data_IF_399169875495
#
_entry.id   IF_399169875495
#
_cell.length_a   1.000
_cell.length_b   1.000
_cell.length_c   1.000
_cell.angle_alpha   90.00
_cell.angle_beta   90.00
_cell.angle_gamma   90.00
#
_symmetry.space_group_name_H-M   'P 1'
#
loop_
_entity.id
_entity.type
_entity.pdbx_description
1 polymer ?
#
# COMPACT_ATOMS: atom_id res chain seq x y z
N UNK A 1 4.38 45.17 7.24
CA UNK A 1 3.88 45.14 5.68
C UNK A 1 4.50 43.34 5.69
N UNK A 2 3.93 42.29 6.16
CA UNK A 2 4.36 40.92 5.94
C UNK A 2 3.65 40.71 4.66
N UNK A 3 4.27 40.13 4.07
CA UNK A 3 3.81 39.32 2.28
C UNK A 3 3.40 37.86 2.54
N UNK A 4 2.21 37.54 2.63
CA UNK A 4 1.41 36.08 2.32
C UNK A 4 2.17 35.38 1.12
N UNK A 5 2.81 34.78 1.36
CA UNK A 5 3.31 34.46 0.20
C UNK A 5 2.31 32.50 0.09
N UNK A 6 1.20 32.54 -0.73
CA UNK A 6 0.59 31.32 -0.99
C UNK A 6 1.20 30.49 -1.63
N UNK A 7 1.34 29.64 -0.73
CA UNK A 7 2.33 27.99 -1.25
C UNK A 7 0.90 27.38 -1.58
N UNK A 8 -0.14 27.67 -2.69
CA UNK A 8 -0.62 26.86 -3.18
C UNK A 8 0.05 25.34 -3.32
N UNK A 9 -0.32 24.24 -2.47
CA UNK A 9 0.36 22.65 -2.27
C UNK A 9 -0.17 22.18 -3.80
N UNK A 10 0.08 22.49 -4.65
CA UNK A 10 -0.36 20.99 -5.97
C UNK A 10 0.29 19.79 -5.51
N UNK A 11 -0.78 19.15 -5.43
CA UNK A 11 -0.23 17.36 -4.78
C UNK A 11 -0.09 16.88 -6.21
N UNK A 12 1.39 16.42 -6.24
CA UNK A 12 1.71 16.26 -7.44
C UNK A 12 0.98 14.46 -7.55
N UNK A 13 0.60 14.11 -8.35
CA UNK A 13 0.18 12.94 -9.33
C UNK A 13 1.56 12.01 -9.22
N UNK A 14 2.09 11.45 -8.24
CA UNK A 14 3.32 10.81 -8.28
C UNK A 14 3.21 9.17 -9.53
N UNK A 15 3.06 9.59 -10.48
CA UNK A 15 3.42 8.72 -11.39
C UNK A 15 4.14 7.81 -11.19
N UNK A 16 4.01 6.25 -11.26
CA UNK A 16 4.70 5.13 -11.18
C UNK A 16 5.85 4.85 -12.08
N UNK A 17 6.89 4.87 -12.55
CA UNK A 17 8.06 4.73 -13.41
C UNK A 17 8.11 3.46 -13.93
N UNK A 18 7.70 2.70 -15.41
CA UNK A 18 7.99 1.66 -15.66
C UNK A 18 9.46 1.57 -16.04
N UNK A 19 10.30 0.94 -15.26
CA UNK A 19 11.87 0.68 -15.74
C UNK A 19 11.97 -0.23 -16.99
N UNK A 20 12.24 0.49 -17.95
CA UNK A 20 13.10 -0.44 -19.01
C UNK A 20 13.89 -0.82 -19.21
N UNK A 21 13.94 -1.60 -19.79
CA UNK A 21 15.07 -3.61 -19.77
C UNK A 21 16.23 -3.19 -20.72
N UNK A 22 16.98 -3.99 -20.97
CA UNK A 22 18.21 -4.36 -21.64
C UNK A 22 18.30 -6.07 -21.47
N UNK A 23 18.38 -6.71 -22.60
CA UNK A 23 18.15 -8.53 -22.83
C UNK A 23 19.79 -8.60 -23.11
N UNK A 24 19.19 -10.33 -22.82
CA UNK A 24 20.38 -11.16 -23.25
C UNK A 24 19.11 -12.66 -23.31
N UNK A 25 19.44 -13.30 -24.51
CA UNK A 25 18.47 -14.36 -25.12
C UNK A 25 19.52 -15.44 -24.73
N UNK A 26 18.89 -16.91 -24.69
CA UNK A 26 19.10 -17.96 -24.20
C UNK A 26 18.26 -19.23 -24.37
N UNK A 27 18.05 -20.10 -25.53
CA UNK A 27 16.85 -21.23 -25.72
C UNK A 27 16.95 -22.29 -25.07
N UNK A 28 15.37 -22.97 -24.41
CA UNK A 28 14.95 -24.20 -24.81
C UNK A 28 13.60 -24.64 -23.57
N UNK A 29 13.24 -25.91 -24.84
CA UNK A 29 11.66 -25.81 -24.73
C UNK A 29 11.26 -26.17 -23.01
N UNK A 30 10.40 -26.21 -22.51
CA UNK A 30 9.23 -27.28 -22.18
C UNK A 30 7.44 -25.98 -22.08
N UNK A 31 6.52 -26.22 -22.63
CA UNK A 31 5.02 -26.24 -22.36
C UNK A 31 4.64 -26.87 -21.00
N UNK A 32 3.57 -26.25 -20.67
CA UNK A 32 2.69 -25.57 -20.45
C UNK A 32 1.94 -24.85 -19.04
N UNK A 33 1.36 -24.06 -18.93
CA UNK A 33 0.53 -24.16 -17.85
C UNK A 33 -0.11 -22.38 -17.81
N UNK A 34 -0.29 -22.01 -18.97
CA UNK A 34 -1.13 -20.22 -18.74
C UNK A 34 -2.96 -20.60 -18.54
N UNK A 35 -2.71 -20.94 -17.21
CA UNK A 35 -4.36 -19.61 -17.47
C UNK A 35 -4.55 -19.80 -15.72
N UNK A 36 -3.95 -18.88 -14.64
CA UNK A 36 -4.54 -18.16 -14.05
C UNK A 36 -3.93 -16.87 -13.54
N UNK A 37 -3.86 -16.07 -14.62
CA UNK A 37 -4.01 -14.62 -14.32
C UNK A 37 -5.18 -14.14 -14.44
N UNK A 38 -5.31 -14.28 -13.31
CA UNK A 38 -6.74 -13.67 -13.25
C UNK A 38 -6.42 -12.08 -12.64
N UNK A 39 -6.45 -11.37 -14.08
CA UNK A 39 -6.27 -10.20 -14.25
C UNK A 39 -6.63 -9.36 -13.16
N UNK A 40 -5.62 -9.32 -12.52
CA UNK A 40 -4.87 -8.02 -11.31
C UNK A 40 -6.20 -6.79 -11.72
N UNK A 41 -7.48 -6.78 -11.05
CA UNK A 41 -8.28 -5.47 -11.66
C UNK A 41 -7.82 -4.61 -10.22
N UNK A 42 -6.97 -3.99 -11.05
CA UNK A 42 -6.41 -2.40 -10.02
C UNK A 42 -7.50 -1.77 -9.86
N UNK A 43 -8.29 -1.48 -8.80
CA UNK A 43 -9.48 -0.67 -8.60
C UNK A 43 -9.23 1.01 -9.18
N UNK A 44 -10.25 1.35 -9.72
CA UNK A 44 -10.49 2.58 -10.31
C UNK A 44 -11.08 3.08 -9.20
N UNK A 45 -10.30 4.41 -8.78
CA UNK A 45 -10.08 4.57 -7.21
C UNK A 45 -10.52 6.21 -7.67
N UNK A 46 -10.85 7.36 -7.22
CA UNK A 46 -11.27 8.63 -6.75
C UNK A 46 -11.60 9.21 -5.66
N UNK A 47 -10.24 9.91 -5.42
CA UNK A 47 -10.13 10.61 -4.09
C UNK A 47 -10.28 12.07 -3.75
N UNK A 48 -11.30 12.81 -3.02
CA UNK A 48 -11.34 14.33 -3.18
C UNK A 48 -11.87 14.35 -1.41
N UNK A 49 -10.95 15.50 -1.07
CA UNK A 49 -10.63 15.97 0.46
C UNK A 49 -10.62 17.50 0.18
N UNK A 50 -11.44 17.99 0.83
CA UNK A 50 -12.20 19.51 1.51
C UNK A 50 -12.13 20.13 2.28
N UNK A 51 -11.56 21.41 2.78
CA UNK A 51 -11.82 21.90 3.72
C UNK A 51 -13.47 21.93 4.54
N UNK A 52 -13.95 22.26 2.94
CA UNK A 52 -15.49 23.06 3.69
C UNK A 52 -15.53 24.43 4.13
N UNK A 53 -16.04 24.44 5.14
CA UNK A 53 -16.06 26.07 5.55
C UNK A 53 -15.01 26.22 6.93
N UNK A 54 -14.40 25.30 7.05
CA UNK A 54 -13.20 25.08 8.16
C UNK A 54 -12.28 26.18 7.94
N UNK A 55 -11.65 26.98 8.79
CA UNK A 55 -10.48 27.75 8.56
C UNK A 55 -9.42 26.74 7.82
N UNK A 56 -9.03 26.09 8.53
CA UNK A 56 -8.27 24.52 8.49
C UNK A 56 -8.64 23.48 8.16
N UNK A 57 -7.66 23.01 7.54
CA UNK A 57 -7.99 21.78 6.59
C UNK A 57 -7.46 20.30 7.62
N UNK A 58 -7.77 19.83 8.69
CA UNK A 58 -7.19 19.09 9.60
C UNK A 58 -7.42 17.50 8.89
N UNK A 59 -8.40 17.20 8.20
CA UNK A 59 -7.98 16.17 7.46
C UNK A 59 -7.44 15.97 6.47
N UNK A 60 -6.63 13.93 6.29
CA UNK A 60 -5.89 13.95 5.51
C UNK A 60 -6.38 12.24 4.48
N UNK A 61 -6.32 12.55 3.25
CA UNK A 61 -6.44 10.89 3.26
C UNK A 61 -4.98 10.08 2.21
N UNK A 62 -5.26 9.05 1.70
CA UNK A 62 -4.37 8.34 1.32
C UNK A 62 -4.93 6.82 0.57
N UNK A 63 -4.19 7.08 -0.84
CA UNK A 63 -4.18 5.86 -1.65
C UNK A 63 -3.27 5.19 -1.80
N UNK A 64 -3.08 3.65 -1.55
CA UNK A 64 -2.38 3.34 -2.00
C UNK A 64 -2.60 1.56 -2.62
N UNK A 65 -2.41 1.92 -4.23
CA UNK A 65 -2.99 0.59 -4.93
C UNK A 65 -2.13 -0.45 -4.95
N UNK A 66 -2.12 -1.48 -4.70
CA UNK A 66 -1.13 -2.82 -4.43
C UNK A 66 0.14 -2.36 -3.81
N UNK A 67 -0.46 -2.25 -1.97
CA UNK A 67 0.60 -2.18 -0.88
C UNK A 67 1.20 -3.10 -0.95
N UNK A 68 0.92 -4.43 -1.08
CA UNK A 68 1.38 -5.50 -0.80
C UNK A 68 1.08 -6.78 -1.29
N UNK A 69 1.55 -7.77 -1.26
CA UNK A 69 1.07 -9.50 -1.84
C UNK A 69 1.39 -10.32 -1.08
N UNK A 70 0.51 -10.11 0.53
CA UNK A 70 0.77 -11.18 1.61
C UNK A 70 0.51 -12.90 1.11
N UNK A 71 1.21 -13.58 2.03
CA UNK A 71 1.00 -15.21 1.64
C UNK A 71 -0.32 -15.13 2.20
N UNK A 72 -1.19 -14.58 3.11
CA UNK A 72 -2.42 -14.79 3.99
C UNK A 72 -3.53 -14.26 2.73
N UNK A 73 -2.83 -13.50 1.49
CA UNK A 73 -3.73 -13.08 0.74
C UNK A 73 -3.32 -14.15 -0.83
N UNK A 74 -3.05 -15.13 -0.40
CA UNK A 74 -2.08 -15.79 -1.75
C UNK A 74 -1.36 -15.23 -2.59
N UNK A 75 -0.69 -14.39 -2.00
CA UNK A 75 -0.31 -13.36 -2.85
C UNK A 75 -1.15 -12.44 -3.99
N UNK A 76 -2.12 -12.21 -3.65
CA UNK A 76 -3.21 -11.39 -4.45
C UNK A 76 -2.68 -10.15 -3.49
N UNK A 77 -2.60 -8.96 -4.78
CA UNK A 77 -2.20 -7.50 -4.13
C UNK A 77 -3.31 -6.93 -3.26
N UNK A 78 -3.47 -6.63 -1.96
CA UNK A 78 -3.10 -5.46 -0.96
C UNK A 78 -4.10 -3.88 -1.39
N UNK A 79 -4.99 -3.53 -1.77
CA UNK A 79 -5.31 -2.09 -1.58
C UNK A 79 -5.78 -1.65 -0.43
N UNK A 80 -4.52 -0.20 -0.09
CA UNK A 80 -5.23 0.54 0.74
C UNK A 80 -5.77 1.94 0.73
N UNK A 81 -6.79 2.19 1.65
CA UNK A 81 -7.31 3.54 1.11
C UNK A 81 -7.62 4.04 2.93
N UNK A 82 -7.03 5.26 2.92
CA UNK A 82 -7.17 5.82 4.97
C UNK A 82 -7.89 7.16 4.45
N UNK A 83 -8.45 7.61 4.94
CA UNK A 83 -9.40 8.79 5.70
C UNK A 83 -8.59 9.09 7.15
N UNK A 84 -8.42 10.06 7.60
CA UNK A 84 -7.80 10.21 8.93
C UNK A 84 -8.74 12.14 9.09
N UNK A 85 -9.92 11.87 10.15
CA UNK A 85 -10.33 13.20 10.19
C UNK A 85 -9.61 13.41 11.62
N UNK A 86 -9.28 14.83 11.29
CA UNK A 86 -7.89 15.75 12.62
C UNK A 86 -9.39 16.55 13.68
N UNK A 87 -8.38 16.60 14.41
CA UNK A 87 -9.30 17.36 15.59
C UNK A 87 -7.78 17.83 16.56
N UNK A 88 -8.20 19.52 16.70
CA UNK A 88 -6.87 20.59 17.41
C UNK A 88 -5.54 20.24 16.35
N UNK A 89 -5.65 20.30 15.37
CA UNK A 89 -4.48 20.41 14.43
C UNK A 89 -4.34 19.00 13.64
N UNK A 90 -3.77 19.15 12.44
CA UNK A 90 -3.73 18.42 11.27
C UNK A 90 -2.69 17.30 11.35
N UNK A 91 -1.76 17.90 12.25
CA UNK A 91 -0.70 16.98 12.65
C UNK A 91 -0.42 15.21 12.75
N UNK A 92 -1.47 14.84 13.40
CA UNK A 92 -1.90 13.55 13.80
C UNK A 92 -2.47 12.92 12.45
N UNK A 93 -3.60 13.55 11.80
CA UNK A 93 -4.06 13.05 10.63
C UNK A 93 -2.65 12.76 9.37
N UNK A 94 -1.86 13.76 9.60
CA UNK A 94 -0.86 14.00 8.28
C UNK A 94 0.05 12.61 9.05
N UNK A 95 0.45 12.63 10.00
CA UNK A 95 1.53 11.57 9.98
C UNK A 95 0.63 9.85 10.28
N UNK A 96 -0.78 9.61 10.32
CA UNK A 96 -1.57 8.66 9.84
C UNK A 96 -1.62 8.40 8.37
N UNK A 97 -1.56 9.18 7.13
CA UNK A 97 -1.13 9.19 6.16
C UNK A 97 -0.11 8.88 5.75
N UNK A 98 1.33 9.54 6.66
CA UNK A 98 2.53 8.78 6.09
C UNK A 98 2.66 7.64 6.57
N UNK A 99 2.30 7.16 7.59
CA UNK A 99 2.77 5.99 8.78
C UNK A 99 1.72 4.50 8.38
N UNK A 100 0.64 4.93 8.98
CA UNK A 100 -0.57 3.72 8.65
C UNK A 100 -0.20 2.51 7.96
N UNK A 101 0.23 3.01 6.32
CA UNK A 101 -0.08 1.98 5.32
C UNK A 101 1.42 1.68 5.23
N UNK A 102 2.23 2.03 6.03
CA UNK A 102 3.79 1.11 6.17
C UNK A 102 3.91 0.34 7.24
N UNK A 103 3.13 0.56 8.39
CA UNK A 103 3.28 -0.57 9.71
C UNK A 103 2.22 -1.71 9.08
N UNK A 104 0.90 -1.23 8.46
CA UNK A 104 0.34 -2.19 7.71
C UNK A 104 0.98 -3.45 6.89
N UNK A 105 1.78 -2.78 6.13
CA UNK A 105 2.84 -3.42 5.35
C UNK A 105 3.50 -4.13 5.77
N UNK A 106 4.21 -3.61 6.57
CA UNK A 106 5.22 -4.30 7.75
C UNK A 106 4.47 -6.07 8.22
N UNK A 107 3.53 -5.75 8.82
CA UNK A 107 2.17 -6.45 9.90
C UNK A 107 1.97 -7.22 8.86
N UNK A 108 1.42 -7.22 7.55
CA UNK A 108 0.62 -8.13 6.71
C UNK A 108 1.48 -9.50 6.31
N UNK A 109 2.98 -8.37 6.00
CA UNK A 109 4.15 -9.60 5.14
C UNK A 109 5.05 -10.71 5.97
N UNK A 110 4.79 -10.13 7.54
CA UNK A 110 5.40 -11.14 8.46
C UNK A 110 4.44 -12.17 9.20
N UNK A 111 2.93 -12.11 8.54
CA UNK A 111 1.90 -13.01 9.02
C UNK A 111 1.79 -14.12 8.24
N UNK A 112 3.16 -15.33 8.85
CA UNK A 112 3.08 -16.79 8.01
C UNK A 112 1.70 -16.82 8.35
N UNK A 113 0.83 -17.95 7.30
CA UNK A 113 0.09 -18.81 7.64
C UNK A 113 0.37 -19.62 8.19
N UNK A 114 -0.89 -19.33 9.60
CA UNK A 114 -0.32 -20.80 10.42
C UNK A 114 -1.37 -21.73 10.31
N UNK A 115 -2.40 -21.88 9.23
CA UNK A 115 -3.18 -22.82 8.76
C UNK A 115 -3.09 -23.93 7.64
N UNK A 116 -2.29 -24.17 7.72
CA UNK A 116 -1.72 -25.88 7.35
C UNK A 116 -0.45 -26.30 7.74
N UNK A 117 -0.50 -26.54 9.16
CA UNK A 117 0.54 -27.61 10.17
C UNK A 117 -0.39 -28.61 11.08
N UNK A 118 -1.12 -29.01 10.79
CA UNK A 118 -1.61 -30.42 11.25
C UNK A 118 -1.01 -31.64 10.08
N UNK A 119 0.51 -31.22 11.41
CA UNK A 119 1.47 -32.16 11.01
C UNK A 119 2.67 -32.28 12.34
N UNK A 120 2.25 -33.07 13.07
CA UNK A 120 3.05 -33.60 14.66
C UNK A 120 4.53 -33.19 14.35
N UNK A 121 5.58 -32.63 14.88
CA UNK A 121 6.68 -32.95 15.47
C UNK A 121 7.80 -32.01 16.58
N UNK A 122 7.72 -33.20 17.99
CA UNK A 122 7.81 -32.95 18.77
C UNK A 122 9.49 -32.19 19.02
N UNK A 123 9.02 -31.38 20.31
CA UNK A 123 10.73 -31.32 21.19
C UNK A 123 11.75 -30.59 20.85
N UNK A 124 12.57 -29.38 21.39
CA UNK A 124 12.95 -29.48 22.37
C UNK A 124 13.44 -28.94 22.61
N UNK A 125 13.41 -28.39 24.40
CA UNK A 125 14.09 -27.50 25.42
C UNK A 125 15.29 -27.27 24.98
N UNK A 126 16.17 -26.27 25.55
CA UNK A 126 17.28 -26.15 25.82
C UNK A 126 17.23 -25.37 27.02
N UNK A 127 18.15 -25.70 28.22
CA UNK A 127 18.41 -25.12 29.63
C UNK A 127 19.06 -23.84 29.35
#
# INVERSE_FOLDING_TARGET
MTESSQHGVRSAVQRADPSSTSDSAGDDAAEENISNVAEILVPVVGSLAVAGRQRDMEDASIVRTNLCSPEITRRRPVHFFGVYDGHGGSHVASMCKDRTHVILEEELMHVRNTAIAGGGGASSSRV
#
